data_IF_613132176512
#
_entry.id   IF_613132176512
#
_cell.length_a   1.000
_cell.length_b   1.000
_cell.length_c   1.000
_cell.angle_alpha   90.00
_cell.angle_beta   90.00
_cell.angle_gamma   90.00
#
_symmetry.space_group_name_H-M   'P 1'
#
loop_
_entity.id
_entity.type
_entity.pdbx_description
1 polymer ?
#
# COMPACT_ATOMS: atom_id res chain seq x y z
N UNK A 1 5.50 -1.12 -13.25
CA UNK A 1 4.57 -0.23 -12.64
C UNK A 1 4.06 -1.53 -11.66
N UNK A 2 3.92 -1.28 -10.11
CA UNK A 2 3.51 -2.37 -9.11
C UNK A 2 2.26 -2.06 -8.37
N UNK A 3 1.52 -3.26 -8.60
CA UNK A 3 0.35 -3.14 -7.50
C UNK A 3 0.12 -3.68 -6.09
N UNK A 4 -0.18 -3.80 -5.03
CA UNK A 4 -0.53 -4.23 -3.94
C UNK A 4 -1.40 -4.95 -3.70
N UNK A 5 -2.23 -5.36 -3.48
CA UNK A 5 -3.36 -6.09 -3.30
C UNK A 5 -3.65 -7.69 -2.40
N UNK A 6 -4.93 -7.30 -1.99
CA UNK A 6 -5.24 -9.13 -1.30
C UNK A 6 -5.40 -9.59 -2.84
N UNK A 7 -5.05 -11.13 -2.53
CA UNK A 7 -5.65 -12.58 -3.30
C UNK A 7 -7.09 -11.78 -3.94
N UNK A 8 -7.61 -12.07 -3.17
CA UNK A 8 -9.12 -11.61 -3.08
C UNK A 8 -9.17 -11.24 -4.46
N UNK A 9 -8.73 -10.00 -4.14
CA UNK A 9 -8.77 -8.93 -5.54
C UNK A 9 -8.17 -8.78 -6.73
N UNK A 10 -7.02 -9.75 -6.72
CA UNK A 10 -6.00 -10.31 -8.19
C UNK A 10 -7.11 -10.23 -9.17
N UNK A 11 -8.59 -10.83 -9.67
CA UNK A 11 -9.04 -11.09 -10.66
C UNK A 11 -9.27 -9.42 -11.04
N UNK A 12 -9.75 -8.46 -10.01
CA UNK A 12 -9.78 -6.85 -10.30
C UNK A 12 -8.68 -6.50 -10.74
N UNK A 13 -7.55 -6.89 -11.00
CA UNK A 13 -6.22 -5.81 -10.68
C UNK A 13 -6.05 -6.85 -12.39
N UNK A 14 -6.32 -7.77 -12.60
CA UNK A 14 -5.45 -8.54 -13.81
C UNK A 14 -6.42 -7.92 -14.97
N UNK A 15 -7.55 -7.27 -14.98
CA UNK A 15 -8.87 -6.43 -16.03
C UNK A 15 -7.69 -5.10 -16.28
N UNK A 16 -6.63 -4.65 -15.31
CA UNK A 16 -6.17 -3.46 -15.61
C UNK A 16 -4.91 -3.38 -17.31
N UNK A 17 -4.84 -3.09 -17.93
CA UNK A 17 -4.31 -3.20 -19.17
C UNK A 17 -2.42 -2.74 -18.32
N UNK A 18 -2.10 -1.92 -17.03
CA UNK A 18 -0.69 -1.47 -16.92
C UNK A 18 0.18 -2.40 -15.85
N UNK A 19 -0.46 -3.45 -15.61
CA UNK A 19 0.35 -4.22 -14.60
C UNK A 19 0.93 -5.25 -15.15
N UNK A 20 2.39 -5.89 -15.51
CA UNK A 20 2.60 -7.28 -16.17
C UNK A 20 2.25 -8.12 -14.30
N UNK A 21 1.66 -8.94 -14.88
CA UNK A 21 1.59 -10.27 -13.67
C UNK A 21 2.59 -10.42 -12.88
N UNK A 22 3.74 -10.52 -13.15
CA UNK A 22 4.87 -10.77 -11.81
C UNK A 22 5.16 -9.22 -10.83
N UNK A 23 4.85 -7.39 -11.35
CA UNK A 23 4.53 -6.91 -10.83
C UNK A 23 3.30 -6.68 -9.49
N UNK A 24 2.55 -7.87 -9.83
CA UNK A 24 1.29 -7.67 -8.81
C UNK A 24 1.36 -8.49 -7.57
N UNK A 25 1.74 -7.32 -6.36
CA UNK A 25 2.00 -8.28 -5.45
C UNK A 25 1.11 -8.27 -4.58
N UNK A 26 0.36 -9.92 -3.68
CA UNK A 26 -0.82 -10.13 -3.68
C UNK A 26 -0.22 -10.54 -2.33
N UNK A 27 -1.65 -10.32 -0.99
CA UNK A 27 -1.38 -10.44 0.50
C UNK A 27 -2.35 -11.44 0.15
N UNK A 28 -2.17 -12.70 1.24
CA UNK A 28 -3.27 -14.02 1.51
C UNK A 28 -3.42 -13.41 3.25
N UNK A 29 -4.91 -12.83 3.26
CA UNK A 29 -6.01 -12.24 4.66
C UNK A 29 -6.48 -13.52 5.14
N UNK A 30 -5.88 -14.67 4.28
CA UNK A 30 -7.28 -15.76 5.21
C UNK A 30 -6.76 -16.22 6.65
N UNK A 31 -5.86 -15.63 7.25
CA UNK A 31 -5.25 -15.88 8.79
C UNK A 31 -4.15 -14.39 9.16
N UNK A 32 -3.75 -14.52 10.15
CA UNK A 32 -3.05 -13.67 10.80
C UNK A 32 -1.73 -13.59 10.37
N UNK A 33 -1.38 -14.38 10.47
CA UNK A 33 -0.23 -15.07 10.18
C UNK A 33 0.73 -15.38 8.88
N UNK A 34 -0.33 -15.66 7.70
CA UNK A 34 -0.07 -15.43 6.41
C UNK A 34 -0.52 -13.92 5.93
N UNK A 35 -1.61 -13.10 6.61
CA UNK A 35 -1.67 -11.69 6.34
C UNK A 35 0.09 -11.20 6.62
N UNK A 36 0.40 -11.31 7.96
CA UNK A 36 1.81 -10.54 8.76
C UNK A 36 3.23 -10.82 7.67
N UNK A 37 3.17 -12.05 7.51
CA UNK A 37 4.29 -13.10 6.84
C UNK A 37 4.22 -12.39 5.14
N UNK A 38 3.04 -12.31 4.25
CA UNK A 38 2.54 -11.60 2.95
C UNK A 38 3.30 -10.34 2.86
N UNK A 39 2.67 -9.45 4.24
CA UNK A 39 2.97 -8.10 4.19
C UNK A 39 4.61 -7.82 4.27
N UNK A 40 5.00 -8.67 5.44
CA UNK A 40 6.70 -8.63 5.16
C UNK A 40 7.42 -9.04 3.93
N UNK A 41 6.90 -9.81 3.48
CA UNK A 41 7.81 -10.23 1.86
C UNK A 41 7.50 -9.22 0.71
N UNK A 42 6.20 -8.75 0.48
CA UNK A 42 5.76 -7.64 0.15
C UNK A 42 6.81 -6.47 0.76
N UNK A 43 6.69 -5.79 1.69
CA UNK A 43 7.92 -4.80 2.01
C UNK A 43 9.23 -5.18 1.78
N UNK A 44 9.44 -6.22 1.61
CA UNK A 44 11.21 -6.89 1.56
C UNK A 44 11.51 -6.68 0.01
N UNK A 45 10.32 -7.12 -0.82
CA UNK A 45 10.28 -7.08 -2.31
C UNK A 45 10.00 -5.94 -2.69
N UNK A 46 9.67 -4.85 -2.17
CA UNK A 46 9.53 -2.94 -2.47
C UNK A 46 11.01 -2.24 -2.70
N UNK A 47 11.72 -3.17 -1.48
CA UNK A 47 13.21 -2.40 -1.01
C UNK A 47 13.71 -3.29 -1.70
N UNK A 48 13.83 -4.35 -2.14
CA UNK A 48 14.36 -5.19 -3.08
C UNK A 48 14.54 -4.79 -4.42
N UNK A 49 13.22 -4.16 -4.90
CA UNK A 49 13.45 -3.63 -6.22
C UNK A 49 13.85 -2.23 -6.34
N UNK A 50 14.05 -1.58 -5.20
CA UNK A 50 14.31 -0.23 -5.29
C UNK A 50 13.25 1.12 -5.14
N UNK A 51 11.94 0.41 -5.37
CA UNK A 51 10.57 1.65 -5.61
C UNK A 51 10.61 2.18 -4.63
N UNK A 52 11.23 3.47 -5.58
CA UNK A 52 11.37 5.29 -5.07
C UNK A 52 10.09 6.01 -4.42
N UNK A 53 9.01 5.53 -5.46
CA UNK A 53 7.47 5.86 -4.89
C UNK A 53 6.74 4.86 -4.37
N UNK A 54 5.83 5.60 -3.46
CA UNK A 54 4.62 4.25 -2.91
C UNK A 54 3.25 5.97 -2.94
N UNK A 55 1.90 4.94 -3.51
CA UNK A 55 0.96 5.68 -3.49
C UNK A 55 0.06 5.06 -2.89
N UNK A 56 -0.21 5.19 -1.33
CA UNK A 56 -1.57 4.96 -0.62
C UNK A 56 -3.14 5.12 -1.08
N UNK A 57 -3.56 4.50 -1.66
CA UNK A 57 -5.05 4.08 -1.90
C UNK A 57 -6.11 3.63 -1.18
N UNK A 58 -5.55 3.36 0.13
CA UNK A 58 -6.92 2.86 1.34
C UNK A 58 -7.47 4.27 1.50
N UNK A 59 -6.70 4.83 2.26
CA UNK A 59 -7.36 6.18 2.43
C UNK A 59 -7.44 6.83 3.67
N UNK A 60 -8.44 5.46 4.64
CA UNK A 60 -8.78 5.80 5.71
C UNK A 60 -8.23 4.92 6.86
N UNK A 61 -7.19 3.75 7.06
CA UNK A 61 -6.56 3.26 8.49
C UNK A 61 -5.53 3.80 8.07
N UNK A 62 -5.27 3.65 9.36
CA UNK A 62 -3.78 3.62 9.62
C UNK A 62 -2.57 3.13 9.74
N UNK A 63 -3.23 1.32 9.46
CA UNK A 63 -2.79 0.16 9.19
C UNK A 63 -1.56 0.66 7.91
N UNK A 64 -2.46 1.03 6.87
CA UNK A 64 -1.69 1.21 5.34
C UNK A 64 -1.02 2.66 5.68
N UNK A 65 -1.22 3.70 6.22
CA UNK A 65 0.09 4.19 6.07
C UNK A 65 1.10 3.73 6.99
N UNK A 66 1.10 3.12 7.89
CA UNK A 66 2.28 2.71 8.95
C UNK A 66 2.73 1.71 7.69
N UNK A 67 2.11 0.55 6.94
CA UNK A 67 2.49 0.36 5.98
C UNK A 67 3.13 0.78 4.60
N UNK A 68 2.71 1.31 4.12
CA UNK A 68 3.41 2.50 3.32
C UNK A 68 4.52 2.83 3.28
N UNK A 69 4.41 3.59 4.77
CA UNK A 69 5.96 4.09 5.80
C UNK A 69 7.26 2.95 5.59
N UNK A 70 7.04 1.75 5.77
CA UNK A 70 7.67 0.24 6.13
C UNK A 70 7.99 0.07 4.92
N UNK A 71 7.31 0.09 3.87
CA UNK A 71 7.91 0.57 2.49
C UNK A 71 8.69 0.70 2.47
N UNK A 72 9.73 2.01 2.72
CA UNK A 72 10.48 2.50 2.94
C UNK A 72 10.95 3.34 1.38
N UNK A 73 9.96 3.53 0.50
CA UNK A 73 9.89 4.45 -0.53
C UNK A 73 10.32 5.94 0.09
N UNK A 74 10.69 6.73 -0.94
CA UNK A 74 11.55 7.91 -0.47
C UNK A 74 10.32 8.86 -0.62
N UNK A 75 9.38 8.33 -1.85
CA UNK A 75 7.73 9.68 -2.19
C UNK A 75 6.96 8.14 -1.61
N UNK A 76 6.09 9.14 -0.45
CA UNK A 76 5.10 8.13 0.36
C UNK A 76 3.80 9.40 -0.08
N UNK A 77 2.40 8.92 -1.04
CA UNK A 77 1.51 9.45 -1.60
C UNK A 77 0.36 9.00 -0.98
N UNK A 78 -0.54 9.51 -0.15
CA UNK A 78 -1.49 9.16 0.24
C UNK A 78 -2.38 10.39 1.33
N UNK A 79 -3.79 9.72 1.46
CA UNK A 79 -4.55 10.58 2.28
C UNK A 79 -4.03 11.42 3.84
N UNK A 80 -4.12 12.44 3.89
CA UNK A 80 -4.35 13.41 5.26
C UNK A 80 -5.55 13.57 5.65
N UNK A 81 -5.80 13.73 6.52
CA UNK A 81 -7.06 13.94 7.49
C UNK A 81 -6.51 15.41 8.04
N UNK A 82 -6.64 16.37 7.18
CA UNK A 82 -6.68 17.96 7.32
C UNK A 82 -7.84 18.43 7.90
N UNK A 83 -8.83 18.47 7.56
CA UNK A 83 -10.63 18.50 8.47
C UNK A 83 -10.59 17.87 9.59
N UNK A 84 -9.98 16.56 10.09
CA UNK A 84 -10.02 15.95 11.63
C UNK A 84 -11.83 15.30 11.16
N UNK A 85 -12.12 14.96 10.06
CA UNK A 85 -13.05 14.22 9.62
C UNK A 85 -12.89 12.70 9.48
N UNK A 86 -11.59 12.10 9.64
CA UNK A 86 -10.85 10.54 9.75
C UNK A 86 -10.59 10.86 10.91
N UNK A 87 -9.54 9.34 11.05
CA UNK A 87 -8.86 8.78 11.71
C UNK A 87 -7.51 9.31 11.58
N UNK A 88 -7.03 9.96 12.17
CA UNK A 88 -5.32 10.43 12.58
C UNK A 88 -4.19 8.91 11.96
N UNK A 89 -3.31 9.32 11.24
CA UNK A 89 -2.75 8.54 9.82
C UNK A 89 -1.43 8.75 10.62
N UNK A 90 -0.88 8.91 11.82
CA UNK A 90 0.57 9.36 12.20
C UNK A 90 1.80 10.50 11.54
N UNK A 91 1.02 10.73 10.18
CA UNK A 91 1.77 12.15 9.39
C UNK A 91 3.04 11.07 8.84
N UNK A 92 2.46 9.99 8.54
CA UNK A 92 3.89 8.92 7.40
C UNK A 92 3.72 9.17 6.15
N UNK A 93 3.17 9.80 5.35
CA UNK A 93 3.16 10.80 4.33
C UNK A 93 4.15 11.64 3.77
N UNK A 94 5.06 12.04 2.63
CA UNK A 94 5.76 12.29 2.30
C UNK A 94 5.24 13.58 1.57
N UNK A 95 4.12 13.42 0.90
CA UNK A 95 2.94 14.07 -0.54
C UNK A 95 1.30 13.55 0.35
N UNK A 96 1.34 14.55 0.96
CA UNK A 96 -0.42 14.24 1.94
C UNK A 96 -1.69 15.16 0.88
N UNK A 97 -2.65 13.79 0.35
CA UNK A 97 -3.58 14.57 -0.36
C UNK A 97 -4.90 14.99 0.73
N UNK A 98 -5.36 15.78 0.25
CA UNK A 98 -6.63 16.34 1.12
C UNK A 98 -7.82 15.32 0.48
N UNK A 99 -9.14 15.10 1.75
CA UNK A 99 -9.92 14.63 1.13
C UNK A 99 -10.87 15.51 1.18
N UNK A 100 -11.31 15.96 -0.29
CA UNK A 100 -12.42 17.30 0.04
C UNK A 100 -12.95 17.13 -1.87
#
# INVERSE_FOLDING_TARGET
MFFLVFEQNRPIVDLLPYFEPENIITIDDSNLGKFVSGLWRAILRVRREKIDAAIDMEGLTRSSAIITYLTGARRRVGYHNFTSEGPYRGRLFTHELNYN
#
